data_IF_605745530644
#
_entry.id   IF_605745530644
#
_cell.length_a   1.000
_cell.length_b   1.000
_cell.length_c   1.000
_cell.angle_alpha   90.00
_cell.angle_beta   90.00
_cell.angle_gamma   90.00
#
_symmetry.space_group_name_H-M   'P 1'
#
loop_
_entity.id
_entity.type
_entity.pdbx_description
1 polymer ?
#
# COMPACT_ATOMS: atom_id res chain seq x y z
N UNK A 1 -16.02 -13.19 17.96
CA UNK A 1 -16.31 -12.04 17.01
C UNK A 1 -14.87 -11.61 15.88
N UNK A 2 -14.79 -12.75 14.05
CA UNK A 2 -13.78 -12.67 13.68
C UNK A 2 -11.97 -12.39 14.00
N UNK A 3 -11.79 -13.61 14.37
CA UNK A 3 -10.03 -13.64 14.11
C UNK A 3 -9.92 -13.81 12.58
N UNK A 4 -9.73 -12.32 12.23
CA UNK A 4 -9.03 -11.45 11.07
C UNK A 4 -8.54 -12.81 10.46
N UNK A 5 -8.60 -13.03 9.21
CA UNK A 5 -8.23 -14.44 8.41
C UNK A 5 -6.48 -14.03 8.30
N UNK A 6 -6.36 -15.82 8.24
CA UNK A 6 -4.56 -15.66 8.62
C UNK A 6 -3.79 -15.70 7.49
N UNK A 7 -4.28 -14.11 6.71
CA UNK A 7 -2.98 -13.78 6.24
C UNK A 7 -1.39 -13.89 6.28
N UNK A 8 -1.05 -13.34 7.49
CA UNK A 8 0.06 -13.66 8.23
C UNK A 8 0.74 -14.54 8.46
N UNK A 9 0.92 -15.58 8.07
CA UNK A 9 1.06 -17.24 8.58
C UNK A 9 2.70 -17.14 7.77
N UNK A 10 2.51 -16.60 6.51
CA UNK A 10 3.00 -17.55 5.25
C UNK A 10 3.77 -16.70 4.63
N UNK A 11 3.36 -15.09 4.88
CA UNK A 11 4.19 -14.15 3.99
C UNK A 11 5.65 -14.03 4.64
N UNK A 12 6.34 -13.86 3.19
CA UNK A 12 8.03 -13.68 3.66
C UNK A 12 8.34 -12.44 3.95
N UNK A 13 9.32 -12.03 5.00
CA UNK A 13 9.97 -11.41 5.56
C UNK A 13 9.76 -9.99 4.66
N UNK A 14 10.60 -9.94 3.42
CA UNK A 14 10.85 -9.57 2.54
C UNK A 14 9.39 -8.70 1.40
N UNK A 15 8.57 -9.78 1.28
CA UNK A 15 7.08 -8.94 0.95
C UNK A 15 6.68 -8.22 2.23
N UNK A 16 6.88 -8.80 3.26
CA UNK A 16 6.62 -7.46 4.35
C UNK A 16 7.38 -6.27 4.20
N UNK A 17 8.38 -6.15 4.29
CA UNK A 17 9.04 -5.35 4.18
C UNK A 17 8.81 -4.12 2.93
N UNK A 18 8.28 -5.22 1.68
CA UNK A 18 8.12 -4.25 0.37
C UNK A 18 6.42 -3.52 0.62
N UNK A 19 5.61 -4.43 1.04
CA UNK A 19 4.24 -3.72 1.48
C UNK A 19 4.77 -2.37 2.64
N UNK A 20 5.03 -2.45 3.45
CA UNK A 20 5.54 -1.44 4.46
C UNK A 20 6.40 -0.17 3.44
N UNK A 21 7.40 -0.53 3.34
CA UNK A 21 7.90 0.48 1.92
C UNK A 21 7.17 1.43 1.26
N UNK A 22 6.20 0.26 0.31
CA UNK A 22 5.20 1.29 -0.31
C UNK A 22 3.94 2.07 0.29
N UNK A 23 3.77 1.55 1.46
CA UNK A 23 2.37 2.78 2.47
C UNK A 23 3.46 3.75 2.62
N UNK A 24 4.74 3.37 3.12
CA UNK A 24 5.44 4.82 3.63
C UNK A 24 6.04 5.61 2.00
N UNK A 25 6.28 5.27 1.41
CA UNK A 25 6.22 5.94 -0.32
C UNK A 25 5.12 6.77 -0.49
N UNK A 26 3.63 6.07 -0.52
CA UNK A 26 2.45 6.53 -0.63
C UNK A 26 1.93 7.81 0.73
N UNK A 27 2.29 7.24 1.41
CA UNK A 27 2.42 8.61 2.51
C UNK A 27 2.95 9.67 2.36
N UNK A 28 4.73 9.46 2.18
CA UNK A 28 5.28 10.47 1.84
C UNK A 28 5.26 11.74 0.48
N UNK A 29 4.63 10.62 -0.43
CA UNK A 29 4.02 11.35 -1.32
C UNK A 29 3.02 12.20 -1.65
N UNK A 30 1.62 11.60 -0.88
CA UNK A 30 0.82 12.35 -0.46
C UNK A 30 0.88 13.85 0.83
N UNK A 31 2.01 14.04 1.25
CA UNK A 31 2.03 14.38 2.65
C UNK A 31 2.61 15.84 1.49
N UNK A 32 4.15 15.78 0.15
CA UNK A 32 4.30 16.38 -0.58
C UNK A 32 3.69 16.88 -1.12
N UNK A 33 2.40 16.29 -1.75
CA UNK A 33 1.44 16.78 -2.25
C UNK A 33 0.01 17.71 -1.37
N UNK A 34 0.79 18.03 -0.16
CA UNK A 34 -0.14 18.62 0.60
C UNK A 34 -1.62 18.16 1.10
N UNK A 35 -1.70 17.03 0.25
CA UNK A 35 -3.16 16.11 0.98
C UNK A 35 -3.27 15.65 2.11
N UNK A 36 -4.54 15.87 2.49
CA UNK A 36 -4.89 15.30 4.07
C UNK A 36 -5.52 13.42 3.72
N UNK A 37 -5.87 12.69 4.62
CA UNK A 37 -6.02 11.44 4.24
C UNK A 37 -7.45 11.24 3.84
N UNK A 38 -8.21 12.50 4.21
CA UNK A 38 -9.48 12.13 3.82
C UNK A 38 -9.79 12.79 2.18
N UNK A 39 -9.11 13.67 1.73
CA UNK A 39 -9.10 14.05 0.70
C UNK A 39 -8.31 13.00 -0.42
N UNK A 40 -7.11 11.93 -0.32
CA UNK A 40 -6.83 11.24 -0.87
C UNK A 40 -7.86 10.02 -1.00
N UNK A 41 -8.77 10.06 0.14
CA UNK A 41 -9.77 8.46 0.15
C UNK A 41 -10.95 9.21 -0.56
N UNK A 42 -11.00 10.65 -1.25
CA UNK A 42 -12.06 10.46 -1.94
C UNK A 42 -11.93 10.21 -3.24
N UNK A 43 -10.70 10.61 -3.55
CA UNK A 43 -9.98 10.65 -4.31
C UNK A 43 -10.25 9.08 -5.25
N UNK A 44 -9.68 8.13 -3.94
CA UNK A 44 -9.55 6.78 -4.62
C UNK A 44 -10.30 6.02 -4.73
N UNK A 45 -11.76 6.69 -4.09
CA UNK A 45 -12.91 6.34 -3.45
C UNK A 45 -12.94 4.98 -2.82
N UNK A 46 -12.43 5.28 -1.63
CA UNK A 46 -12.56 4.31 -0.13
C UNK A 46 -12.91 4.98 1.34
N UNK A 47 -12.85 4.02 2.45
CA UNK A 47 -13.17 5.04 3.19
C UNK A 47 -11.76 5.29 3.66
N UNK A 48 -11.66 6.24 4.33
CA UNK A 48 -10.26 7.12 4.95
C UNK A 48 -9.18 6.54 5.79
N UNK A 49 -10.23 5.35 6.76
CA UNK A 49 -9.74 4.15 7.63
C UNK A 49 -8.62 3.39 6.44
N UNK A 50 -9.32 3.09 5.32
CA UNK A 50 -8.02 2.34 4.45
C UNK A 50 -7.08 2.69 3.69
N UNK A 51 -7.01 4.24 3.95
CA UNK A 51 -5.94 5.66 3.85
C UNK A 51 -4.88 5.15 4.47
N UNK A 52 -5.65 5.22 6.07
CA UNK A 52 -4.47 4.82 7.32
C UNK A 52 -4.11 3.47 7.50
N UNK A 53 -4.43 2.52 7.06
CA UNK A 53 -3.57 0.89 6.26
C UNK A 53 -2.83 0.83 5.40
N UNK A 54 -3.18 1.52 3.82
CA UNK A 54 -2.02 1.66 3.48
C UNK A 54 -0.59 2.27 3.81
N UNK A 55 -1.16 3.45 4.33
CA UNK A 55 0.19 4.17 4.91
C UNK A 55 1.42 3.37 6.01
N UNK A 56 0.38 2.41 6.71
CA UNK A 56 0.77 1.82 7.62
C UNK A 56 1.70 0.20 7.20
N UNK A 57 1.17 0.24 5.66
CA UNK A 57 2.10 -0.91 5.60
C UNK A 57 1.06 -2.02 5.86
N UNK A 58 -0.24 -2.39 6.09
CA UNK A 58 -0.78 -3.32 6.31
C UNK A 58 -1.06 -4.61 5.56
N UNK A 59 -0.77 -5.86 5.46
CA UNK A 59 -0.66 -6.96 4.30
C UNK A 59 -2.09 -7.42 4.18
N UNK A 60 -3.23 -7.08 5.00
CA UNK A 60 -4.56 -7.34 4.79
C UNK A 60 -5.34 -6.29 3.55
N UNK A 61 -4.76 -5.29 3.53
CA UNK A 61 -5.33 -3.93 2.31
C UNK A 61 -5.06 -4.89 0.66
N UNK A 62 -6.36 -4.20 0.28
CA UNK A 62 -6.63 -4.93 -1.08
C UNK A 62 -5.49 -4.39 -1.70
N UNK A 63 -4.61 -5.14 -3.04
CA UNK A 63 -3.21 -4.81 -3.89
C UNK A 63 -3.72 -3.53 -4.53
N UNK A 64 -5.64 -3.53 -5.30
CA UNK A 64 -5.61 -2.62 -6.37
C UNK A 64 -5.69 -1.72 -5.37
N UNK A 65 -6.00 -1.28 -3.85
CA UNK A 65 -5.77 0.18 -3.46
C UNK A 65 -4.54 0.51 -2.77
N UNK A 66 -3.50 -0.06 -3.10
CA UNK A 66 -2.34 -0.04 -2.42
C UNK A 66 -1.46 0.56 -3.93
N UNK A 67 -1.77 0.08 -5.36
CA UNK A 67 -1.30 0.48 -5.93
C UNK A 67 -2.28 1.66 -6.64
N UNK A 68 -3.15 1.65 -6.68
CA UNK A 68 -4.32 3.06 -6.40
C UNK A 68 -3.87 4.13 -6.48
N UNK A 69 -3.36 3.77 -4.69
CA UNK A 69 -2.79 4.98 -4.28
C UNK A 69 -1.43 5.58 -4.74
N UNK A 70 -0.53 4.70 -4.92
CA UNK A 70 0.53 4.61 -5.36
C UNK A 70 0.81 5.31 -6.80
N UNK A 71 -0.20 4.91 -7.72
CA UNK A 71 -0.55 5.62 -9.04
C UNK A 71 -1.12 7.22 -9.02
N UNK A 72 -2.16 6.97 -7.70
CA UNK A 72 -2.71 8.57 -7.84
C UNK A 72 -1.58 9.36 -7.24
N UNK A 73 -0.40 9.30 -7.18
CA UNK A 73 0.43 9.96 -6.39
C UNK A 73 1.44 9.88 -7.53
N UNK A 74 1.85 9.09 -8.57
CA UNK A 74 2.95 8.63 -9.92
C UNK A 74 3.89 7.88 -9.33
N UNK A 75 3.66 7.11 -8.47
CA UNK A 75 4.49 6.28 -8.43
C UNK A 75 4.45 5.04 -9.08
N UNK A 76 5.42 4.98 -10.02
CA UNK A 76 5.05 2.95 -10.81
C UNK A 76 5.66 2.21 -9.79
N UNK A 77 5.15 0.75 -10.38
CA UNK A 77 6.03 -0.68 -9.35
C UNK A 77 5.89 -1.38 -10.84
N UNK A 78 7.21 -2.11 -10.42
CA UNK A 78 7.44 -3.27 -11.60
C UNK A 78 7.77 -4.38 -11.06
N UNK A 79 7.26 -4.87 -11.43
CA UNK A 79 7.63 -6.34 -11.23
C UNK A 79 9.44 -6.96 -11.91
N UNK A 80 10.21 -7.60 -11.56
CA UNK A 80 11.19 -8.26 -11.51
C UNK A 80 11.11 -9.19 -11.94
N UNK A 81 11.87 -9.56 -13.50
CA UNK A 81 12.02 -10.35 -13.96
C UNK A 81 12.82 -11.91 -13.59
N UNK A 82 12.12 -13.40 -13.14
CA UNK A 82 12.64 -14.07 -12.40
C UNK A 82 14.23 -14.60 -13.17
N UNK A 83 13.64 -14.52 -14.45
CA UNK A 83 15.24 -14.97 -15.42
C UNK A 83 16.43 -13.93 -14.60
N UNK A 84 16.49 -12.73 -14.83
CA UNK A 84 17.26 -12.04 -14.54
C UNK A 84 17.93 -11.77 -13.02
N UNK A 85 18.11 -12.65 -12.10
CA UNK A 85 18.99 -13.18 -11.15
C UNK A 85 20.14 -13.69 -11.34
N UNK A 86 21.32 -13.09 -11.71
CA UNK A 86 22.51 -13.53 -12.10
C UNK A 86 23.17 -13.25 -10.88
#
# INVERSE_FOLDING_TARGET
>A
MAQGKRISADIDSDALQAIKHMGAQAKLARTRAGEGQSAAAARLGVHVQTIARIESGEPGVAIGHVLGMLALYGIATKTIDPASTE
#
